data_IF_962458987968
#
_entry.id   IF_962458987968
#
_cell.length_a   1.000
_cell.length_b   1.000
_cell.length_c   1.000
_cell.angle_alpha   90.00
_cell.angle_beta   90.00
_cell.angle_gamma   90.00
#
_symmetry.space_group_name_H-M   'P 1'
#
loop_
_entity.id
_entity.type
_entity.pdbx_description
1 polymer ?
#
# COMPACT_ATOMS: atom_id res chain seq x y z
N UNK A 1 -19.59 14.05 -21.09
CA UNK A 1 -19.46 12.27 -21.49
C UNK A 1 -20.48 11.95 -19.68
N UNK A 2 -21.10 10.88 -20.34
CA UNK A 2 -21.68 10.79 -18.54
C UNK A 2 -20.81 10.22 -17.58
N UNK A 3 -21.28 10.26 -16.63
CA UNK A 3 -20.25 9.52 -15.41
C UNK A 3 -20.05 8.06 -15.66
N UNK A 4 -20.80 7.42 -16.11
CA UNK A 4 -20.77 5.86 -16.64
C UNK A 4 -19.91 5.70 -17.86
N UNK A 5 -19.32 6.61 -18.76
CA UNK A 5 -18.60 6.69 -20.03
C UNK A 5 -16.65 6.80 -19.02
N UNK A 6 -16.80 7.93 -18.19
CA UNK A 6 -15.66 8.41 -17.96
C UNK A 6 -14.91 6.92 -16.53
N UNK A 7 -16.21 6.30 -16.06
CA UNK A 7 -16.14 4.93 -15.31
C UNK A 7 -15.80 4.39 -15.68
N UNK A 8 -16.44 3.76 -17.33
CA UNK A 8 -16.12 2.38 -17.77
C UNK A 8 -14.72 2.59 -18.61
N UNK A 9 -14.33 3.90 -18.95
CA UNK A 9 -13.12 3.97 -19.41
C UNK A 9 -11.59 3.99 -18.84
N UNK A 10 -11.77 4.53 -17.51
CA UNK A 10 -10.99 4.46 -16.22
C UNK A 10 -11.04 2.74 -15.97
N UNK A 11 -11.83 1.88 -15.90
CA UNK A 11 -11.57 0.68 -15.87
C UNK A 11 -10.62 -0.03 -17.03
N UNK A 12 -11.47 0.49 -18.26
CA UNK A 12 -10.46 -0.15 -19.35
C UNK A 12 -9.25 -0.01 -19.50
N UNK A 13 -8.98 1.30 -18.98
CA UNK A 13 -7.35 1.87 -18.92
C UNK A 13 -6.55 0.99 -18.20
N UNK A 14 -7.52 1.44 -16.51
CA UNK A 14 -6.69 0.31 -15.63
C UNK A 14 -6.37 -1.43 -16.51
N UNK A 15 -7.40 -1.74 -16.74
CA UNK A 15 -7.38 -3.09 -16.86
C UNK A 15 -5.77 -3.83 -17.95
N UNK A 16 -5.69 -2.19 -19.16
CA UNK A 16 -4.99 -2.36 -20.33
C UNK A 16 -3.57 -1.95 -19.11
N UNK A 17 -3.41 -1.64 -18.55
CA UNK A 17 -2.54 -1.15 -17.87
C UNK A 17 -2.00 -2.14 -16.85
N UNK A 18 -2.49 -2.81 -16.34
CA UNK A 18 -2.67 -4.58 -15.28
C UNK A 18 -1.75 -5.45 -16.67
N UNK A 19 -2.86 -5.41 -17.76
CA UNK A 19 -2.23 -6.95 -18.68
C UNK A 19 -0.51 -6.07 -19.05
N UNK A 20 -0.31 -5.07 -19.52
CA UNK A 20 0.67 -4.50 -19.96
C UNK A 20 2.08 -4.89 -18.67
N UNK A 21 1.69 -4.64 -17.59
CA UNK A 21 2.72 -4.46 -16.29
C UNK A 21 2.93 -6.01 -16.09
N UNK A 22 1.67 -6.85 -16.09
CA UNK A 22 1.84 -8.26 -16.14
C UNK A 22 2.73 -9.05 -16.96
N UNK A 23 2.37 -8.64 -18.22
CA UNK A 23 3.16 -8.96 -19.68
C UNK A 23 4.84 -8.22 -19.43
N UNK A 24 4.83 -7.81 -19.23
CA UNK A 24 5.97 -6.93 -18.95
C UNK A 24 7.02 -7.53 -17.59
N UNK A 25 6.00 -8.36 -16.61
CA UNK A 25 7.04 -9.01 -15.36
C UNK A 25 7.29 -10.25 -16.06
N UNK A 26 6.37 -10.93 -16.83
CA UNK A 26 6.21 -12.01 -17.27
C UNK A 26 7.05 -12.40 -18.17
N UNK A 27 7.38 -11.48 -18.97
CA UNK A 27 8.73 -11.31 -19.79
C UNK A 27 10.04 -11.69 -19.05
N UNK A 28 10.38 -10.40 -18.20
CA UNK A 28 11.19 -10.36 -17.19
C UNK A 28 11.70 -11.28 -16.24
N UNK A 29 10.41 -12.30 -15.66
CA UNK A 29 10.86 -13.46 -15.53
C UNK A 29 10.96 -14.87 -16.50
N UNK A 30 10.55 -15.39 -17.61
CA UNK A 30 11.06 -15.80 -18.37
C UNK A 30 12.77 -15.45 -19.34
N UNK A 31 12.96 -14.09 -18.85
CA UNK A 31 14.12 -13.97 -19.44
C UNK A 31 15.65 -13.77 -18.56
N UNK A 32 15.23 -14.18 -17.48
CA UNK A 32 16.06 -14.13 -16.00
C UNK A 32 16.62 -15.55 -16.15
N UNK A 33 18.39 -15.36 -16.23
CA UNK A 33 19.20 -17.13 -16.06
C UNK A 33 18.17 -18.15 -15.42
N UNK A 34 18.42 -18.93 -16.07
CA UNK A 34 18.20 -19.98 -14.99
C UNK A 34 16.52 -20.35 -15.41
N UNK A 35 16.16 -19.37 -16.23
CA UNK A 35 14.54 -19.76 -16.78
C UNK A 35 13.22 -20.47 -15.52
N UNK A 36 12.26 -20.56 -15.85
CA UNK A 36 11.05 -21.52 -15.39
C UNK A 36 11.77 -23.10 -14.94
N UNK A 37 11.98 -23.54 -16.27
CA UNK A 37 12.69 -24.96 -16.34
C UNK A 37 13.54 -25.26 -14.75
N UNK A 38 14.60 -24.51 -14.81
CA UNK A 38 15.60 -24.40 -13.69
C UNK A 38 15.11 -24.43 -12.26
N UNK A 39 14.32 -23.60 -12.16
CA UNK A 39 13.67 -23.00 -10.93
C UNK A 39 12.84 -24.27 -10.71
N UNK A 40 11.99 -24.69 -11.11
CA UNK A 40 11.23 -26.19 -11.39
C UNK A 40 12.09 -27.46 -10.83
N UNK A 41 13.36 -27.34 -11.62
CA UNK A 41 14.12 -29.20 -11.45
C UNK A 41 14.89 -28.59 -10.47
N UNK A 42 15.33 -27.69 -9.95
CA UNK A 42 16.40 -27.49 -8.67
C UNK A 42 17.20 -27.10 -9.25
N UNK A 43 18.20 -26.97 -8.67
CA UNK A 43 19.95 -26.27 -8.93
C UNK A 43 20.49 -27.81 -9.65
N UNK A 44 20.64 -28.63 -8.65
CA UNK A 44 21.52 -30.20 -9.09
C UNK A 44 20.01 -30.80 -10.16
N UNK A 45 19.59 -30.61 -11.04
CA UNK A 45 18.63 -31.31 -11.68
C UNK A 45 19.44 -31.51 -12.93
N UNK A 46 19.76 -33.01 -13.52
CA UNK A 46 20.49 -33.14 -14.76
C UNK A 46 19.53 -32.33 -16.01
N UNK A 47 20.41 -32.28 -17.34
CA UNK A 47 19.79 -31.75 -18.71
C UNK A 47 18.11 -32.58 -18.84
N UNK A 48 18.13 -33.70 -18.79
CA UNK A 48 17.64 -34.66 -18.55
C UNK A 48 15.93 -34.10 -18.10
N UNK A 49 16.24 -33.95 -16.48
CA UNK A 49 14.93 -33.63 -15.58
C UNK A 49 14.58 -31.96 -16.23
N UNK A 50 15.53 -31.28 -16.85
CA UNK A 50 15.17 -29.78 -16.74
C UNK A 50 14.26 -29.85 -18.80
N UNK A 51 14.74 -31.10 -19.30
CA UNK A 51 14.08 -31.23 -20.77
C UNK A 51 12.58 -31.63 -20.35
N UNK A 52 12.68 -32.46 -19.24
CA UNK A 52 11.52 -33.32 -19.26
C UNK A 52 10.46 -32.09 -18.23
N UNK A 53 10.58 -31.39 -17.48
CA UNK A 53 9.97 -30.31 -16.76
C UNK A 53 9.48 -29.29 -17.85
N UNK A 54 10.48 -29.25 -18.73
CA UNK A 54 10.14 -28.00 -19.83
C UNK A 54 9.08 -28.18 -20.71
N UNK A 55 9.11 -29.54 -21.12
CA UNK A 55 7.73 -30.33 -21.66
C UNK A 55 6.60 -30.48 -21.18
N UNK A 56 6.64 -30.89 -19.78
CA UNK A 56 5.74 -30.98 -19.05
C UNK A 56 4.65 -29.67 -18.65
N UNK A 57 5.89 -28.46 -18.73
CA UNK A 57 5.37 -27.48 -18.63
C UNK A 57 4.92 -26.38 -19.53
N UNK A 58 5.01 -27.37 -20.83
CA UNK A 58 4.57 -26.40 -22.22
C UNK A 58 5.43 -24.75 -22.07
N UNK A 59 6.81 -24.65 -21.38
CA UNK A 59 7.48 -23.84 -21.46
C UNK A 59 8.70 -23.54 -22.44
N UNK A 60 8.27 -24.21 -23.70
CA UNK A 60 8.98 -24.82 -25.31
C UNK A 60 8.11 -23.85 -26.17
N UNK A 61 7.01 -23.55 -25.60
CA UNK A 61 5.75 -22.60 -26.39
C UNK A 61 6.84 -20.98 -26.31
N UNK A 62 6.17 -20.32 -27.51
CA UNK A 62 6.52 -19.21 -27.72
C UNK A 62 5.83 -18.36 -26.86
N UNK A 63 6.62 -17.26 -25.63
CA UNK A 63 6.19 -16.54 -24.80
C UNK A 63 5.18 -16.34 -24.66
N UNK A 64 4.49 -15.31 -25.88
CA UNK A 64 3.34 -14.92 -25.93
C UNK A 64 1.80 -16.03 -25.38
N UNK A 65 2.08 -17.16 -26.06
CA UNK A 65 1.44 -17.68 -25.83
C UNK A 65 1.14 -18.55 -24.66
N UNK A 66 2.44 -18.78 -23.53
CA UNK A 66 2.60 -18.87 -22.43
C UNK A 66 2.13 -17.83 -21.51
N UNK A 67 2.22 -16.71 -21.75
CA UNK A 67 1.34 -15.67 -21.41
C UNK A 67 -0.08 -15.87 -21.46
N UNK A 68 -0.63 -15.30 -22.31
CA UNK A 68 -2.27 -16.12 -22.66
C UNK A 68 -2.75 -17.10 -21.93
N UNK A 69 -1.69 -18.20 -22.03
CA UNK A 69 -2.25 -19.25 -20.90
C UNK A 69 -2.46 -19.15 -19.36
N UNK A 70 -1.51 -18.71 -19.01
CA UNK A 70 -1.31 -17.80 -17.90
C UNK A 70 -2.26 -17.19 -17.10
N UNK A 71 -2.49 -16.10 -18.05
CA UNK A 71 -3.96 -15.18 -17.91
C UNK A 71 -5.52 -15.52 -17.62
N UNK A 72 -5.24 -16.71 -19.00
CA UNK A 72 -6.50 -17.54 -19.00
C UNK A 72 -6.92 -18.38 -17.63
N UNK A 73 -5.73 -18.86 -17.12
CA UNK A 73 -5.83 -19.55 -15.94
C UNK A 73 -6.40 -18.71 -14.93
N UNK A 74 -5.55 -18.15 -14.57
CA UNK A 74 -5.27 -16.56 -13.28
C UNK A 74 -7.13 -16.45 -13.22
N UNK A 75 -7.74 -16.23 -14.34
CA UNK A 75 -9.04 -15.60 -14.76
C UNK A 75 -10.02 -16.67 -13.98
N UNK A 76 -9.56 -17.92 -14.50
CA UNK A 76 -10.46 -19.27 -13.79
C UNK A 76 -9.64 -19.73 -12.38
N UNK A 77 -9.20 -18.43 -11.28
CA UNK A 77 -9.26 -18.73 -10.24
C UNK A 77 -7.43 -19.21 -10.08
N UNK A 78 -7.35 -19.99 -11.19
CA UNK A 78 -5.79 -21.16 -10.92
C UNK A 78 -4.69 -19.87 -10.94
N UNK A 79 -3.99 -20.34 -10.42
CA UNK A 79 -2.88 -19.28 -10.05
C UNK A 79 -1.46 -20.10 -10.17
N UNK A 80 -1.44 -20.92 -10.30
CA UNK A 80 -0.15 -22.43 -9.79
C UNK A 80 0.13 -22.69 -8.73
N UNK A 81 0.75 -23.45 -8.80
CA UNK A 81 1.76 -23.77 -7.91
C UNK A 81 3.17 -23.35 -7.21
N UNK A 82 3.03 -23.16 -6.16
CA UNK A 82 4.71 -22.49 -5.62
C UNK A 82 5.51 -23.19 -5.55
N UNK A 83 6.59 -23.17 -6.26
CA UNK A 83 8.08 -23.91 -6.71
C UNK A 83 8.58 -23.96 -4.93
N UNK A 84 8.90 -22.89 -4.13
CA UNK A 84 9.29 -23.08 -2.93
C UNK A 84 8.33 -24.09 -1.79
N UNK A 85 7.03 -23.01 -1.56
CA UNK A 85 6.20 -23.80 -0.75
C UNK A 85 5.39 -24.81 -1.20
N UNK A 86 5.34 -25.35 -2.39
CA UNK A 86 4.99 -26.64 -2.81
C UNK A 86 3.18 -26.64 -2.42
N UNK A 87 2.56 -25.34 -2.51
CA UNK A 87 1.27 -25.45 -2.05
C UNK A 87 0.70 -24.25 -3.34
N UNK A 88 -0.72 -24.37 -3.25
CA UNK A 88 -1.57 -23.43 -4.17
C UNK A 88 -1.04 -21.86 -3.87
N UNK A 89 -1.01 -21.27 -5.12
CA UNK A 89 -0.22 -20.03 -4.85
C UNK A 89 -1.56 -18.73 -4.50
N UNK A 90 -2.83 -18.94 -5.18
CA UNK A 90 -4.15 -18.15 -4.62
C UNK A 90 -4.48 -18.63 -2.95
N UNK A 91 -4.24 -19.79 -2.16
CA UNK A 91 -4.23 -19.77 -1.04
C UNK A 91 -3.08 -19.21 -0.07
N UNK A 92 -1.63 -19.31 -0.62
CA UNK A 92 -0.83 -18.53 -0.09
C UNK A 92 -0.96 -16.96 -0.18
N UNK A 93 -1.81 -16.61 -0.99
CA UNK A 93 -1.93 -14.95 -1.05
C UNK A 93 -3.16 -14.86 -0.11
N UNK A 94 -3.86 -15.72 -0.18
CA UNK A 94 -5.31 -15.31 1.08
C UNK A 94 -4.76 -15.40 2.08
N UNK A 95 -4.14 -15.92 2.32
CA UNK A 95 -3.43 -16.33 3.66
C UNK A 95 -2.40 -14.54 4.41
N UNK A 96 -1.97 -14.37 3.09
CA UNK A 96 -1.12 -12.80 3.53
C UNK A 96 -1.95 -11.62 3.39
N UNK A 97 -3.14 -11.90 2.47
CA UNK A 97 -3.79 -10.70 2.30
C UNK A 97 -4.26 -9.70 3.41
N UNK A 98 -5.11 -10.65 4.31
CA UNK A 98 -5.41 -9.93 5.72
C UNK A 98 -4.09 -9.09 6.39
N UNK A 99 -3.62 -9.98 6.88
CA UNK A 99 -2.12 -9.12 7.38
C UNK A 99 -1.61 -8.13 6.60
N UNK A 100 -1.75 -7.85 5.61
CA UNK A 100 -0.71 -6.70 4.83
C UNK A 100 -1.58 -5.59 5.01
N UNK A 101 -3.38 -5.82 4.78
CA UNK A 101 -4.57 -4.39 4.57
C UNK A 101 -4.13 -4.49 5.97
N UNK A 102 -4.43 -4.81 7.38
CA UNK A 102 -4.49 -4.95 8.41
C UNK A 102 -3.28 -3.51 8.29
N UNK A 103 -2.05 -4.17 8.18
CA UNK A 103 -1.17 -2.92 8.23
C UNK A 103 -1.08 -1.77 7.51
N UNK A 104 -1.32 -1.74 6.29
CA UNK A 104 -1.71 -0.62 5.33
C UNK A 104 -3.14 0.21 6.35
N UNK A 105 -4.45 -0.40 6.01
CA UNK A 105 -5.08 0.16 7.35
C UNK A 105 -4.93 1.36 8.24
N UNK A 106 -4.62 0.30 9.26
CA UNK A 106 -3.89 0.62 10.18
C UNK A 106 -3.25 1.56 10.07
N UNK A 107 -2.22 1.67 9.72
CA UNK A 107 -1.23 2.94 8.76
C UNK A 107 -2.01 4.24 8.33
N UNK A 108 -2.81 3.95 7.53
CA UNK A 108 -3.34 5.00 6.84
C UNK A 108 -4.29 5.68 8.24
N UNK A 109 -4.55 5.09 8.34
CA UNK A 109 -5.73 5.46 9.48
C UNK A 109 -5.28 6.51 10.62
N UNK A 110 -4.06 5.59 11.07
CA UNK A 110 -3.45 6.58 11.99
C UNK A 110 -2.57 7.88 11.60
N UNK A 111 -2.54 7.83 10.09
CA UNK A 111 -1.44 8.62 9.94
C UNK A 111 -2.51 10.11 9.03
N UNK A 112 -3.21 9.67 8.44
CA UNK A 112 -4.46 10.43 8.34
C UNK A 112 -4.83 11.42 9.37
N UNK A 113 -5.48 10.85 10.96
CA UNK A 113 -5.67 11.37 11.58
C UNK A 113 -4.40 12.05 12.48
N UNK A 114 -3.08 11.71 12.98
CA UNK A 114 -2.19 11.96 13.49
C UNK A 114 -1.88 13.41 12.60
N UNK A 115 -1.59 13.08 11.38
CA UNK A 115 -1.35 14.24 10.46
C UNK A 115 -1.98 15.03 9.91
N UNK A 116 -3.79 14.94 9.84
CA UNK A 116 -4.76 16.15 9.96
C UNK A 116 -4.68 16.63 11.29
N UNK A 117 -4.42 16.17 12.28
CA UNK A 117 -4.39 17.48 13.69
C UNK A 117 -3.31 18.03 13.43
N UNK A 118 -1.81 17.54 13.16
CA UNK A 118 -0.58 18.02 13.34
C UNK A 118 -1.11 19.23 12.39
N UNK A 119 -1.69 18.90 11.13
CA UNK A 119 -1.22 20.08 9.71
C UNK A 119 -2.43 21.13 10.35
N UNK A 120 -3.54 21.28 10.92
CA UNK A 120 -4.68 21.85 11.21
C UNK A 120 -4.11 22.49 12.60
N UNK A 121 -3.00 22.05 13.69
CA UNK A 121 -2.92 22.87 14.88
C UNK A 121 -1.23 23.35 14.22
N UNK A 122 -0.44 23.04 13.21
CA UNK A 122 0.41 24.08 12.54
C UNK A 122 0.01 25.19 11.84
N UNK A 123 -1.03 24.96 11.41
CA UNK A 123 -2.00 26.17 10.50
C UNK A 123 -2.46 27.37 11.67
N UNK A 124 -3.01 26.56 12.82
CA UNK A 124 -3.31 28.04 14.00
C UNK A 124 -2.30 28.63 14.37
N UNK A 125 -0.44 28.35 14.52
CA UNK A 125 -0.10 28.90 14.68
C UNK A 125 0.67 29.92 14.31
N UNK A 126 0.98 31.18 14.25
CA UNK A 126 0.89 32.32 13.30
C UNK A 126 1.89 31.58 13.00
N UNK A 127 3.54 31.75 13.92
CA UNK A 127 4.35 32.73 13.60
C UNK A 127 5.37 30.91 13.76
N UNK A 128 5.10 29.85 14.14
CA UNK A 128 5.55 28.20 13.96
C UNK A 128 4.84 27.28 13.41
N UNK A 129 3.61 27.77 12.08
CA UNK A 129 3.25 26.73 11.87
C UNK A 129 4.33 26.24 10.44
N UNK A 130 5.04 27.34 10.00
CA UNK A 130 5.93 26.94 9.09
C UNK A 130 7.21 25.74 9.48
N UNK A 131 7.56 26.32 10.79
CA UNK A 131 8.74 25.55 11.11
C UNK A 131 8.14 24.26 11.64
N UNK A 132 6.72 24.03 11.98
CA UNK A 132 6.26 22.71 12.40
C UNK A 132 6.02 21.89 11.17
N UNK A 133 5.89 22.60 9.90
CA UNK A 133 5.79 21.88 8.65
C UNK A 133 6.92 21.91 7.81
N UNK A 134 8.09 22.17 8.18
CA UNK A 134 9.03 22.25 7.44
C UNK A 134 9.97 20.55 8.77
N UNK A 135 9.46 20.72 9.44
CA UNK A 135 9.90 19.46 11.03
C UNK A 135 9.46 18.14 9.95
N UNK A 136 7.78 18.46 9.81
CA UNK A 136 7.00 17.24 9.38
C UNK A 136 7.73 16.86 7.89
N UNK A 137 7.86 18.06 6.98
CA UNK A 137 9.11 17.88 5.67
C UNK A 137 10.04 16.84 6.07
N UNK A 138 10.90 17.06 6.85
CA UNK A 138 11.70 16.37 7.05
C UNK A 138 11.49 15.03 7.89
N UNK A 139 10.84 14.83 8.15
CA UNK A 139 10.70 13.50 8.96
C UNK A 139 10.02 12.52 7.75
N UNK A 140 8.97 13.34 6.74
CA UNK A 140 8.51 12.34 5.84
C UNK A 140 10.24 12.25 4.54
N UNK A 141 11.33 12.59 4.85
CA UNK A 141 12.37 12.44 3.97
C UNK A 141 13.28 11.43 4.44
N UNK A 142 12.73 10.79 6.04
CA UNK A 142 13.55 9.66 6.33
C UNK A 142 13.27 8.72 5.89
N UNK A 143 14.37 7.66 5.09
CA UNK A 143 13.78 6.17 4.79
C UNK A 143 13.00 5.43 5.99
N UNK A 144 11.79 4.83 5.70
CA UNK A 144 10.94 4.14 6.24
C UNK A 144 11.45 2.62 7.06
N UNK A 145 12.74 2.33 6.39
CA UNK A 145 13.15 0.89 6.90
C UNK A 145 14.38 1.65 8.37
N UNK A 146 14.49 2.85 7.82
CA UNK A 146 16.06 3.60 9.17
C UNK A 146 14.86 3.72 10.40
N UNK A 147 13.81 4.27 10.46
CA UNK A 147 12.71 4.58 11.48
C UNK A 147 12.28 3.31 11.80
N UNK A 148 11.87 2.69 10.95
CA UNK A 148 11.65 1.35 11.39
C UNK A 148 12.76 0.31 12.82
N UNK A 149 14.24 0.64 12.17
CA UNK A 149 15.33 -0.22 12.52
C UNK A 149 15.21 0.60 14.27
N UNK A 150 15.30 1.85 13.92
CA UNK A 150 14.82 3.07 15.47
C UNK A 150 13.95 2.46 16.31
N UNK A 151 13.16 2.01 15.86
CA UNK A 151 11.88 2.49 16.44
C UNK A 151 11.91 0.59 17.08
N UNK A 152 12.71 -0.49 16.19
CA UNK A 152 12.98 -1.84 16.88
C UNK A 152 13.48 -1.81 17.93
N UNK A 153 14.62 -0.63 17.84
CA UNK A 153 15.57 -1.13 19.10
C UNK A 153 15.40 -0.14 20.42
N UNK A 154 14.73 0.98 20.08
CA UNK A 154 14.66 1.98 21.08
C UNK A 154 13.29 1.33 22.30
N UNK A 155 11.85 1.17 21.12
CA UNK A 155 10.79 0.94 21.98
C UNK A 155 10.51 -0.51 22.00
N UNK A 156 11.03 -1.35 21.14
CA UNK A 156 11.47 -2.71 21.35
C UNK A 156 12.34 -3.41 22.13
N UNK A 157 13.64 -3.34 21.55
CA UNK A 157 14.45 -3.97 22.22
C UNK A 157 15.20 -2.95 23.62
N UNK A 158 15.47 -1.72 23.36
CA UNK A 158 16.03 -1.19 24.58
C UNK A 158 15.00 -1.15 25.66
N UNK A 159 13.63 -0.80 25.35
CA UNK A 159 12.56 -0.04 26.72
C UNK A 159 11.71 -1.61 26.34
N UNK A 160 11.65 -2.92 25.74
CA UNK A 160 11.05 -4.04 26.00
C UNK A 160 9.40 -3.75 25.73
N UNK A 161 9.15 -2.24 25.34
CA UNK A 161 7.56 -1.83 24.93
C UNK A 161 6.87 -3.05 24.60
N UNK A 162 7.67 -3.18 22.92
CA UNK A 162 6.69 -3.81 22.29
C UNK A 162 7.37 -4.62 21.45
N UNK A 163 6.50 -5.98 21.22
CA UNK A 163 6.97 -7.32 20.36
C UNK A 163 7.77 -6.37 19.11
N UNK A 164 9.07 -7.24 18.94
CA UNK A 164 9.91 -6.86 18.14
C UNK A 164 9.91 -7.31 16.62
N UNK A 165 8.81 -8.58 16.29
CA UNK A 165 8.35 -9.20 15.35
C UNK A 165 7.31 -10.12 15.54
N UNK A 166 6.40 -10.61 14.00
CA UNK A 166 5.38 -11.24 14.32
C UNK A 166 4.04 -10.92 14.07
N UNK A 167 3.17 -11.45 13.82
CA UNK A 167 1.75 -11.15 13.92
C UNK A 167 1.52 -11.18 15.56
N UNK A 168 1.71 -12.04 16.44
CA UNK A 168 1.00 -12.83 17.48
C UNK A 168 2.13 -13.73 17.88
N UNK A 169 2.02 -13.78 19.08
CA UNK A 169 2.58 -14.84 20.39
C UNK A 169 2.33 -16.09 20.12
N UNK A 170 3.21 -17.43 19.56
CA UNK A 170 2.98 -18.34 19.23
C UNK A 170 2.45 -19.38 20.72
N UNK A 171 2.52 -18.78 21.40
CA UNK A 171 2.50 -19.27 23.06
C UNK A 171 0.97 -19.15 23.21
N UNK A 172 0.02 -17.83 22.91
CA UNK A 172 -0.80 -17.74 23.15
C UNK A 172 -2.43 -17.86 21.92
N UNK A 173 -1.51 -19.39 21.36
CA UNK A 173 -2.65 -20.12 20.49
C UNK A 173 -3.72 -20.74 20.80
N UNK A 174 -3.89 -20.89 22.28
CA UNK A 174 -5.41 -21.23 23.17
C UNK A 174 -5.81 -19.79 23.61
N UNK A 175 -5.72 -19.07 23.62
CA UNK A 175 -6.36 -17.52 23.61
C UNK A 175 -7.79 -17.53 23.54
N UNK A 176 -8.78 -16.73 23.85
CA UNK A 176 -9.95 -16.73 22.81
C UNK A 176 -9.92 -15.41 22.12
N UNK A 177 -10.75 -15.35 21.29
CA UNK A 177 -10.54 -14.51 19.89
C UNK A 177 -10.50 -13.09 19.95
N UNK A 178 -10.72 -12.55 21.82
CA UNK A 178 -10.55 -11.22 21.90
C UNK A 178 -9.18 -11.04 22.24
N UNK A 179 -8.37 -12.15 23.06
CA UNK A 179 -6.92 -11.87 23.62
C UNK A 179 -6.22 -12.27 22.31
N UNK A 180 -6.39 -12.70 21.46
CA UNK A 180 -6.04 -12.91 19.97
C UNK A 180 -5.74 -11.45 18.96
N UNK A 181 -6.83 -10.87 19.08
CA UNK A 181 -6.90 -9.67 18.81
C UNK A 181 -6.44 -8.60 18.96
N UNK A 182 -6.26 -8.78 20.43
CA UNK A 182 -5.12 -7.82 21.08
C UNK A 182 -3.68 -7.87 20.93
N UNK A 183 -3.58 -9.74 20.83
CA UNK A 183 -2.03 -9.37 20.69
C UNK A 183 -1.66 -8.87 19.20
N UNK A 184 -2.71 -9.54 18.35
CA UNK A 184 -2.53 -8.72 16.44
C UNK A 184 -1.70 -7.80 16.83
N UNK A 185 -3.00 -6.79 17.67
CA UNK A 185 -3.05 -5.22 17.84
C UNK A 185 -1.83 -5.24 18.49
N UNK A 186 -1.32 -5.44 19.56
CA UNK A 186 0.06 -5.10 19.94
C UNK A 186 1.60 -5.53 19.45
N UNK A 187 1.21 -6.28 18.58
CA UNK A 187 2.43 -7.03 17.72
C UNK A 187 2.21 -5.89 16.55
N UNK A 188 1.42 -5.45 15.77
CA UNK A 188 0.96 -4.28 14.99
C UNK A 188 1.68 -3.08 15.61
N UNK A 189 1.60 -2.10 16.52
CA UNK A 189 2.15 -0.96 17.06
C UNK A 189 3.41 -0.66 16.30
N UNK A 190 4.58 -1.21 16.71
CA UNK A 190 5.73 -1.47 15.72
C UNK A 190 5.26 -1.12 14.31
N UNK A 191 5.27 -2.03 13.72
CA UNK A 191 4.87 -1.89 12.00
C UNK A 191 4.12 -0.78 11.72
N UNK A 192 2.85 -0.68 11.81
CA UNK A 192 2.13 0.56 12.07
C UNK A 192 2.34 1.67 12.26
N UNK A 193 3.32 1.96 13.21
CA UNK A 193 3.69 3.56 13.82
C UNK A 193 5.04 3.31 12.97
N UNK A 194 6.06 3.14 12.46
CA UNK A 194 6.66 3.02 11.32
C UNK A 194 6.35 3.25 10.17
N UNK A 195 5.28 2.78 9.75
CA UNK A 195 4.70 2.85 8.31
C UNK A 195 3.62 4.24 8.31
N UNK A 196 3.06 4.78 9.68
CA UNK A 196 2.28 5.50 9.53
C UNK A 196 3.09 6.94 9.58
N UNK A 197 4.27 6.80 10.80
CA UNK A 197 4.84 7.87 10.57
C UNK A 197 5.26 8.79 9.01
N UNK A 198 5.46 8.17 8.11
CA UNK A 198 6.24 8.79 7.27
C UNK A 198 4.69 9.15 6.41
N UNK A 199 3.68 8.76 6.21
CA UNK A 199 2.32 9.17 6.06
C UNK A 199 1.71 10.22 6.50
N UNK A 200 1.95 10.09 8.12
CA UNK A 200 1.44 11.57 9.00
C UNK A 200 2.05 12.56 8.48
N UNK A 201 3.31 12.67 8.79
CA UNK A 201 4.33 13.74 8.03
C UNK A 201 4.04 14.84 7.10
N UNK A 202 3.73 13.30 5.32
CA UNK A 202 3.04 14.16 4.36
C UNK A 202 1.33 14.38 4.85
N UNK A 203 0.41 13.60 5.42
CA UNK A 203 -0.66 14.69 5.87
C UNK A 203 -0.52 15.91 6.70
N UNK A 204 0.22 16.40 7.36
CA UNK A 204 0.72 17.33 8.30
C UNK A 204 0.98 18.38 7.35
N UNK A 205 1.71 17.91 6.28
CA UNK A 205 2.21 19.21 4.98
C UNK A 205 1.37 19.59 4.27
N UNK A 206 0.66 18.72 4.25
CA UNK A 206 -0.59 18.78 2.51
C UNK A 206 -1.37 19.39 3.83
N UNK A 207 -2.39 18.87 5.10
CA UNK A 207 -3.23 19.86 6.05
C UNK A 207 -2.93 21.24 6.16
N UNK A 208 -1.47 21.56 6.39
CA UNK A 208 -0.90 22.56 6.77
C UNK A 208 -1.32 23.94 5.66
N UNK A 209 -1.11 23.60 4.68
CA UNK A 209 -1.04 24.16 3.22
C UNK A 209 -2.31 24.46 3.03
N UNK A 210 -3.06 22.87 3.26
CA UNK A 210 -4.82 23.54 2.91
C UNK A 210 -5.50 24.63 3.65
N UNK A 211 -5.28 24.40 4.96
CA UNK A 211 -5.75 25.01 6.12
C UNK A 211 -5.21 26.41 6.07
N UNK A 212 -4.22 26.71 5.83
CA UNK A 212 -3.81 28.30 5.23
C UNK A 212 -4.35 28.71 4.36
N UNK A 213 -4.97 28.15 3.19
CA UNK A 213 -5.16 28.93 2.41
C UNK A 213 -7.23 28.57 2.26
N UNK A 214 -7.64 28.12 3.20
CA UNK A 214 -9.22 27.90 3.84
C UNK A 214 -9.21 29.00 4.67
N UNK A 215 -7.97 29.23 5.88
CA UNK A 215 -8.15 30.48 6.59
C UNK A 215 -8.22 31.84 6.42
N UNK A 216 -8.01 32.36 4.95
CA UNK A 216 -7.82 33.55 4.28
C UNK A 216 -9.40 33.44 3.36
N UNK A 217 -10.22 32.68 3.87
CA UNK A 217 -11.15 32.52 2.90
C UNK A 217 -11.99 33.65 3.61
N UNK A 218 -13.35 34.16 2.87
CA UNK A 218 -14.52 35.32 3.10
C UNK A 218 -15.40 34.99 4.86
N UNK A 219 -15.57 33.94 4.49
CA UNK A 219 -16.08 32.71 5.51
C UNK A 219 -15.46 32.71 6.97
N UNK A 220 -14.29 32.34 6.97
CA UNK A 220 -13.54 32.65 8.18
C UNK A 220 -13.47 33.92 8.51
N UNK A 221 -13.38 35.33 7.98
CA UNK A 221 -12.96 36.24 8.40
C UNK A 221 -14.62 36.71 8.93
N UNK A 222 -15.73 36.70 8.44
CA UNK A 222 -17.11 36.28 8.74
C UNK A 222 -17.11 35.81 10.50
N UNK A 223 -16.72 35.12 10.44
CA UNK A 223 -16.39 34.22 11.71
C UNK A 223 -15.95 34.71 12.79
N UNK A 224 -14.69 35.26 12.56
CA UNK A 224 -14.13 35.83 13.45
C UNK A 224 -14.40 37.02 13.79
N UNK A 225 -14.98 38.13 12.66
CA UNK A 225 -16.20 39.26 12.97
C UNK A 225 -17.24 39.26 14.08
N UNK A 226 -17.23 37.46 14.11
CA UNK A 226 -18.94 37.44 14.72
C UNK A 226 -18.22 36.88 16.26
N UNK A 227 -16.92 36.91 16.39
CA UNK A 227 -16.49 36.52 17.67
C UNK A 227 -16.02 35.28 18.16
N UNK A 228 -16.06 34.46 16.69
CA UNK A 228 -15.92 32.51 16.93
C UNK A 228 -14.86 31.97 17.50
N UNK A 229 -14.19 31.46 18.58
CA UNK A 229 -12.88 31.45 18.38
C UNK A 229 -12.02 30.82 17.57
N UNK A 230 -10.80 31.31 17.62
CA UNK A 230 -10.02 30.42 16.54
C UNK A 230 -10.14 29.00 16.75
N UNK A 231 -10.39 28.58 18.04
CA UNK A 231 -10.34 27.05 18.01
C UNK A 231 -11.24 26.50 17.05
N UNK A 232 -12.51 26.95 17.31
CA UNK A 232 -13.66 26.79 16.70
C UNK A 232 -13.89 27.05 14.91
N UNK A 233 -13.03 27.92 14.54
CA UNK A 233 -12.72 27.86 13.30
C UNK A 233 -12.08 27.01 12.76
N UNK A 234 -10.84 26.78 13.28
CA UNK A 234 -9.78 25.79 12.85
C UNK A 234 -10.34 24.56 12.78
N UNK A 235 -10.80 23.81 14.32
CA UNK A 235 -11.58 22.36 13.73
C UNK A 235 -12.80 22.06 13.42
N UNK A 236 -13.35 23.38 13.48
CA UNK A 236 -14.87 23.42 13.12
C UNK A 236 -14.93 23.48 11.75
N UNK A 237 -14.92 24.98 11.23
CA UNK A 237 -14.94 25.02 9.56
C UNK A 237 -13.85 25.08 8.78
N UNK A 238 -12.64 25.37 9.28
CA UNK A 238 -11.76 25.13 8.23
C UNK A 238 -11.57 23.53 7.81
N UNK A 239 -11.38 22.14 8.90
CA UNK A 239 -11.29 21.23 9.21
C UNK A 239 -12.31 20.80 8.66
N UNK A 240 -13.62 21.07 8.38
CA UNK A 240 -14.49 20.49 7.91
C UNK A 240 -14.10 20.28 5.64
N UNK A 241 -13.75 21.53 5.63
CA UNK A 241 -13.74 21.86 4.43
C UNK A 241 -12.06 21.24 4.08
N UNK A 242 -11.40 20.99 4.35
CA UNK A 242 -9.85 20.51 4.20
C UNK A 242 -10.11 19.03 4.24
N UNK A 243 -11.22 18.12 5.07
CA UNK A 243 -11.48 16.75 4.83
C UNK A 243 -11.27 16.29 3.78
N UNK A 244 -12.35 16.88 2.85
CA UNK A 244 -12.95 15.85 1.50
C UNK A 244 -11.47 15.56 0.55
N UNK A 245 -10.69 17.19 0.27
CA UNK A 245 -9.81 16.57 0.17
C UNK A 245 -8.61 15.64 0.26
N UNK A 246 -8.58 15.72 1.99
CA UNK A 246 -7.63 14.41 2.16
C UNK A 246 -7.88 13.00 1.79
N UNK A 247 -9.46 13.05 1.84
CA UNK A 247 -10.09 11.74 1.56
C UNK A 247 -9.37 11.19 0.23
N UNK A 248 -9.49 11.97 -1.27
CA UNK A 248 -9.32 11.68 -2.00
C UNK A 248 -7.35 11.69 -2.06
N UNK A 249 -6.61 12.33 -1.66
CA UNK A 249 -5.10 12.00 -1.19
C UNK A 249 -4.69 10.82 -0.80
N UNK A 250 -5.49 10.20 -0.07
CA UNK A 250 -5.52 9.15 1.01
C UNK A 250 -5.87 7.70 0.16
N UNK A 251 -6.67 8.04 -0.88
CA UNK A 251 -6.80 7.28 -1.96
C UNK A 251 -5.98 6.77 -2.79
N UNK A 252 -5.34 7.69 -3.44
CA UNK A 252 -3.85 7.76 -4.28
C UNK A 252 -2.94 7.73 -3.39
N UNK A 253 -2.66 7.67 -2.04
CA UNK A 253 -1.59 7.13 -1.49
C UNK A 253 -1.50 5.69 -1.06
N UNK A 254 -2.41 4.94 -1.27
CA UNK A 254 -2.90 3.42 -0.83
C UNK A 254 -1.38 2.45 -1.95
N UNK A 255 -1.29 3.09 -3.11
CA UNK A 255 -0.20 2.25 -3.75
C UNK A 255 0.97 2.74 -3.34
N UNK A 256 1.58 3.73 -3.27
CA UNK A 256 2.94 3.85 -2.30
C UNK A 256 3.06 3.38 -1.11
N UNK A 257 1.96 3.53 0.03
CA UNK A 257 1.66 2.68 1.18
C UNK A 257 2.15 0.98 0.97
N UNK A 258 1.56 0.31 -0.36
CA UNK A 258 2.67 -1.35 -0.60
C UNK A 258 3.68 -1.08 -0.58
N UNK A 259 4.15 0.30 -1.25
CA UNK A 259 5.88 -0.04 -1.42
C UNK A 259 7.10 -0.17 -0.47
N UNK A 260 6.09 1.02 0.65
CA UNK A 260 6.76 0.87 2.54
C UNK A 260 6.19 -0.60 3.11
N UNK A 261 4.97 -1.00 2.61
CA UNK A 261 4.89 -2.31 3.55
C UNK A 261 5.62 -3.32 3.03
N UNK A 262 6.13 -3.28 2.07
CA UNK A 262 6.97 -4.75 1.97
C UNK A 262 8.15 -4.51 2.84
N UNK A 263 8.99 -3.56 3.15
CA UNK A 263 9.86 -3.31 3.98
C UNK A 263 9.79 -3.00 4.95
N UNK A 264 8.68 -2.94 5.67
CA UNK A 264 8.19 -2.67 7.05
C UNK A 264 7.45 -4.36 7.10
N UNK A 265 6.86 -5.29 6.41
CA UNK A 265 6.66 -6.44 6.34
C UNK A 265 8.03 -7.49 6.88
N UNK A 266 8.94 -7.25 6.04
CA UNK A 266 9.78 -7.85 6.31
C UNK A 266 11.30 -7.47 7.10
N UNK A 267 10.93 -6.14 7.60
CA UNK A 267 12.14 -5.94 9.13
C UNK A 267 11.39 -6.38 10.11
N UNK A 268 10.00 -6.49 9.80
CA UNK A 268 9.23 -6.78 11.72
C UNK A 268 8.99 -8.56 11.64
N UNK A 269 9.32 -9.00 10.23
CA UNK A 269 8.57 -10.82 10.14
C UNK A 269 7.28 -11.04 10.03
N UNK A 270 6.48 -9.48 9.94
CA UNK A 270 4.96 -9.70 9.63
C UNK A 270 4.31 -10.21 8.25
N UNK A 271 4.02 -11.51 8.55
CA UNK A 271 3.19 -12.38 7.47
C UNK A 271 2.46 -11.91 6.30
N UNK A 272 3.17 -10.82 5.73
CA UNK A 272 2.17 -10.22 4.36
C UNK A 272 2.71 -10.44 3.36
N UNK A 273 1.97 -10.32 2.12
CA UNK A 273 2.33 -10.06 0.75
C UNK A 273 3.63 -9.43 0.36
N UNK A 274 3.94 -8.04 1.21
CA UNK A 274 5.02 -7.82 0.55
C UNK A 274 6.53 -8.59 1.32
N UNK A 275 5.86 -9.48 2.34
CA UNK A 275 6.94 -10.10 3.03
C UNK A 275 6.97 -11.80 1.80
N UNK A 276 5.71 -12.64 1.30
CA UNK A 276 5.52 -13.40 0.68
C UNK A 276 6.35 -12.79 -0.45
N UNK A 277 6.20 -11.62 -1.47
CA UNK A 277 6.83 -10.85 -3.04
C UNK A 277 8.27 -11.54 -2.25
N UNK A 278 8.91 -10.52 -1.65
CA UNK A 278 10.05 -10.71 -1.66
C UNK A 278 10.63 -12.34 -1.14
N UNK A 279 10.22 -13.01 -0.39
CA UNK A 279 10.50 -14.46 -0.11
C UNK A 279 10.52 -15.05 -1.66
N UNK A 280 9.53 -14.82 -2.70
CA UNK A 280 9.68 -15.23 -3.86
C UNK A 280 10.35 -14.70 -4.99
N UNK A 281 10.96 -13.75 -4.67
CA UNK A 281 12.01 -13.46 -5.38
C UNK A 281 13.09 -14.01 -4.95
N UNK A 282 13.48 -14.10 -3.84
CA UNK A 282 15.05 -14.78 -3.33
C UNK A 282 15.00 -16.21 -3.77
N UNK A 283 14.07 -17.17 -3.72
CA UNK A 283 13.63 -18.50 -3.94
C UNK A 283 13.15 -18.46 -5.49
N UNK A 284 13.33 -17.43 -6.36
CA UNK A 284 13.11 -17.59 -7.74
C UNK A 284 11.64 -18.56 -8.20
N UNK A 285 10.55 -17.77 -7.15
CA UNK A 285 9.18 -18.79 -7.18
C UNK A 285 8.36 -17.97 -8.27
N UNK A 286 8.56 -17.99 -9.39
CA UNK A 286 7.58 -17.58 -9.96
C UNK A 286 6.42 -17.36 -10.47
N UNK A 287 5.56 -18.30 -10.33
CA UNK A 287 3.90 -18.63 -9.84
C UNK A 287 3.60 -17.22 -8.80
N UNK A 288 4.12 -17.10 -7.40
CA UNK A 288 4.22 -16.47 -6.24
C UNK A 288 4.13 -15.03 -6.94
N UNK A 289 5.88 -15.06 -7.37
CA UNK A 289 5.94 -13.47 -7.76
C UNK A 289 4.78 -13.15 -8.52
N UNK A 290 4.52 -13.89 -9.85
CA UNK A 290 3.40 -12.96 -11.08
C UNK A 290 2.11 -13.08 -10.34
N UNK A 291 1.73 -13.87 -9.18
CA UNK A 291 0.48 -13.73 -8.50
C UNK A 291 0.28 -12.71 -7.55
N UNK A 292 1.36 -12.58 -6.84
CA UNK A 292 1.16 -11.82 -5.98
C UNK A 292 1.58 -10.16 -6.36
N UNK A 293 2.85 -9.80 -7.33
CA UNK A 293 2.59 -8.52 -7.28
C UNK A 293 1.10 -8.11 -8.63
N UNK A 294 0.60 -9.31 -9.40
CA UNK A 294 -0.52 -9.05 -10.19
C UNK A 294 -1.40 -8.26 -9.18
N UNK A 295 -1.79 -8.83 -8.28
CA UNK A 295 -2.94 -8.73 -6.83
C UNK A 295 -2.45 -7.57 -6.55
N UNK A 296 -1.25 -7.08 -6.07
CA UNK A 296 -0.72 -5.50 -5.74
C UNK A 296 -1.05 -4.61 -6.87
N UNK A 297 -0.75 -4.76 -8.17
CA UNK A 297 -1.10 -3.65 -9.07
C UNK A 297 -1.94 -3.43 -9.27
N UNK A 298 -3.43 -4.73 -9.29
CA UNK A 298 -4.52 -4.59 -9.20
C UNK A 298 -5.51 -3.40 -7.87
N UNK A 299 -4.17 -3.83 -6.86
CA UNK A 299 -5.00 -3.18 -5.71
C UNK A 299 -4.78 -1.62 -5.82
N UNK A 300 -3.89 -1.34 -6.45
CA UNK A 300 -3.35 -0.09 -6.57
C UNK A 300 -4.35 0.33 -7.42
N UNK A 301 -4.10 -0.07 -9.05
CA UNK A 301 -5.46 0.41 -10.09
C UNK A 301 -6.38 0.44 -9.42
N UNK A 302 -7.22 -0.35 -8.83
CA UNK A 302 -8.01 -0.38 -8.21
C UNK A 302 -8.15 0.75 -7.19
N UNK A 303 -7.69 1.27 -6.29
CA UNK A 303 -7.39 2.22 -5.64
C UNK A 303 -7.45 4.05 -6.28
N UNK A 304 -6.58 4.26 -7.27
CA UNK A 304 -6.58 5.09 -8.24
C UNK A 304 -7.95 5.01 -8.77
N UNK A 305 -8.97 4.25 -9.03
CA UNK A 305 -10.21 4.51 -9.74
C UNK A 305 -11.18 4.97 -8.83
N UNK A 306 -10.42 4.02 -7.27
CA UNK A 306 -11.83 4.97 -6.15
C UNK A 306 -11.34 6.72 -5.87
N UNK A 307 -10.51 6.38 -6.17
CA UNK A 307 -9.85 8.52 -5.81
C UNK A 307 -10.51 8.69 -7.17
N UNK A 308 -10.69 8.65 -8.46
CA UNK A 308 -10.99 9.04 -9.25
C UNK A 308 -12.86 9.46 -8.99
N UNK A 309 -13.25 8.73 -8.57
CA UNK A 309 -15.04 8.16 -8.83
C UNK A 309 -14.82 9.53 -7.09
N UNK A 310 -14.45 8.90 -6.27
CA UNK A 310 -14.66 9.91 -4.85
C UNK A 310 -14.25 11.74 -5.20
N UNK A 311 -12.63 12.20 -6.09
CA UNK A 311 -13.23 13.10 -6.91
C UNK A 311 -14.24 13.86 -7.31
N UNK A 312 -14.84 12.85 -8.41
CA UNK A 312 -15.59 13.35 -8.90
C UNK A 312 -17.18 13.30 -8.63
N UNK A 313 -17.11 12.38 -7.14
CA UNK A 313 -18.31 13.19 -6.12
C UNK A 313 -18.04 14.16 -5.53
N UNK A 314 -17.08 14.57 -5.03
CA UNK A 314 -16.86 16.27 -4.23
C UNK A 314 -17.09 17.44 -4.78
N UNK A 315 -16.43 16.89 -6.40
CA UNK A 315 -16.51 18.06 -6.88
C UNK A 315 -16.61 18.24 -8.56
N UNK A 316 -17.90 18.14 -8.84
CA UNK A 316 -19.01 17.92 -9.91
C UNK A 316 -18.79 18.90 -10.85
N UNK A 317 -17.63 19.90 -9.92
CA UNK A 317 -17.41 21.08 -11.33
C UNK A 317 -15.84 20.50 -12.63
N UNK A 318 -15.16 19.75 -11.45
CA UNK A 318 -14.25 18.90 -12.41
C UNK A 318 -14.86 17.88 -13.69
N UNK A 319 -14.71 18.71 -14.47
CA UNK A 319 -15.59 17.63 -15.75
C UNK A 319 -13.85 17.06 -16.41
N UNK A 320 -13.87 15.79 -16.35
CA UNK A 320 -12.54 14.60 -16.76
C UNK A 320 -12.83 15.34 -18.33
N UNK A 321 -11.36 15.82 -18.55
CA UNK A 321 -10.95 16.29 -20.19
C UNK A 321 -11.98 17.68 -20.68
N UNK A 322 -11.65 18.06 -20.79
CA UNK A 322 -10.84 19.49 -21.13
C UNK A 322 -9.19 19.62 -21.34
N UNK A 323 -8.43 18.94 -22.40
CA UNK A 323 -7.60 19.48 -22.47
C UNK A 323 -7.55 20.65 -23.12
N UNK A 324 -6.56 21.52 -22.89
CA UNK A 324 -7.05 23.39 -23.12
C UNK A 324 -6.68 22.95 -24.51
N UNK A 325 -6.89 24.41 -25.23
CA UNK A 325 -7.12 24.22 -26.91
C UNK A 325 -5.73 24.86 -27.08
#
# INVERSE_FOLDING_TARGET
>A
MSAVASLLRALALGLLAWLAIQALLFALVQSAPGGAAAALAGDFATRETQAEVTRSFALDRPVAEQFVSFIARMAQGDWGVSYYFRRPVAGLIAERLVPTLLLMLGSLSSAIVAGRALGLWAAAQQHRGAVIAAAASAVYALPVFWVGQLLMLGAGLELGWFPVSGLSDPRQVDAGAGAAALDIAWHAVLPVTTLALQHAAFFATVTHAKARLEMDQGYVRAARARGIAERTIVWGHVARNVGPQLAVVALNRLGMLFTGAVLVETLYAWPGLGRLLSAAILNRDHPVLLGAFGLIVAMVITSSVAADIVQAWLDPRIEPDRAPP
#
